data_IF_702858892096
#
_entry.id   IF_702858892096
#
_cell.length_a   1.000
_cell.length_b   1.000
_cell.length_c   1.000
_cell.angle_alpha   90.00
_cell.angle_beta   90.00
_cell.angle_gamma   90.00
#
_symmetry.space_group_name_H-M   'P 1'
#
loop_
_entity.id
_entity.type
_entity.pdbx_description
1 polymer ?
#
# COMPACT_ATOMS: atom_id res chain seq x y z
N UNK A 1 -25.00 49.85 31.02
CA UNK A 1 -23.99 49.51 30.23
C UNK A 1 -22.90 48.68 30.94
N UNK A 2 -22.45 47.49 31.20
CA UNK A 2 -22.04 46.55 30.24
C UNK A 2 -22.91 45.12 30.47
N UNK A 3 -23.19 44.55 29.53
CA UNK A 3 -23.76 43.01 28.57
C UNK A 3 -22.77 42.21 29.21
N UNK A 4 -22.79 41.06 29.56
CA UNK A 4 -22.58 39.37 29.08
C UNK A 4 -23.31 38.98 29.48
N UNK A 5 -24.32 38.00 28.07
CA UNK A 5 -24.81 36.95 28.47
C UNK A 5 -24.14 36.08 26.95
N UNK A 6 -23.82 34.92 26.91
CA UNK A 6 -23.68 34.25 25.88
C UNK A 6 -22.43 33.66 26.20
N UNK A 7 -22.39 32.24 26.85
CA UNK A 7 -21.30 31.42 26.67
C UNK A 7 -21.81 30.52 25.35
N UNK A 8 -21.44 30.16 24.61
CA UNK A 8 -21.23 29.39 23.50
C UNK A 8 -20.05 28.59 23.66
N UNK A 9 -19.57 27.50 24.61
CA UNK A 9 -18.96 26.51 24.54
C UNK A 9 -19.24 25.48 23.33
N UNK A 10 -18.14 26.03 21.97
CA UNK A 10 -18.46 25.36 20.80
C UNK A 10 -17.12 23.81 21.21
N UNK A 11 -18.69 22.55 21.45
CA UNK A 11 -17.42 21.25 21.79
C UNK A 11 -16.94 20.85 20.18
N UNK A 12 -15.69 21.42 19.86
CA UNK A 12 -14.53 21.28 18.93
C UNK A 12 -14.71 19.24 18.95
N UNK A 13 -15.42 19.27 17.77
CA UNK A 13 -15.44 17.96 17.50
C UNK A 13 -14.08 17.35 16.78
N UNK A 14 -14.09 16.45 18.33
CA UNK A 14 -12.19 15.79 17.78
C UNK A 14 -12.25 15.07 16.47
N UNK A 15 -11.95 15.36 15.16
CA UNK A 15 -11.53 14.11 14.33
C UNK A 15 -10.45 13.49 14.64
N UNK A 16 -10.46 12.08 14.49
CA UNK A 16 -9.26 11.46 14.71
C UNK A 16 -8.66 11.01 13.28
N UNK A 17 -8.00 10.90 12.74
CA UNK A 17 -7.85 10.25 11.28
C UNK A 17 -6.77 10.19 11.50
N UNK A 18 -6.92 8.46 10.79
CA UNK A 18 -5.61 7.56 10.62
C UNK A 18 -5.15 7.19 9.04
N UNK A 19 -4.17 7.00 9.00
CA UNK A 19 -3.25 7.47 7.64
C UNK A 19 -2.22 6.05 7.51
N UNK A 20 -2.05 5.18 7.01
CA UNK A 20 -1.56 4.08 6.31
C UNK A 20 -0.38 4.45 5.26
N UNK A 21 0.79 3.95 4.71
CA UNK A 21 1.86 4.14 3.41
C UNK A 21 2.25 2.40 3.82
N UNK A 22 2.46 2.37 2.55
CA UNK A 22 3.20 0.94 1.85
C UNK A 22 4.48 1.04 1.90
N UNK A 23 4.83 0.11 2.38
CA UNK A 23 6.63 0.42 2.46
C UNK A 23 7.13 -0.09 1.14
N UNK A 24 8.17 0.39 0.49
CA UNK A 24 8.50 -0.28 -0.97
C UNK A 24 10.31 -0.33 -1.16
N UNK A 25 10.66 -1.47 -1.57
CA UNK A 25 11.96 -1.69 -1.99
C UNK A 25 12.36 -1.54 -3.26
N UNK A 26 13.58 -1.99 -4.12
CA UNK A 26 13.85 -1.76 -5.06
C UNK A 26 13.47 -3.27 -5.52
N UNK A 27 12.88 -3.15 -7.12
CA UNK A 27 12.42 -3.88 -8.22
C UNK A 27 13.08 -5.02 -8.43
N UNK A 28 12.83 -6.15 -8.75
CA UNK A 28 13.00 -7.53 -8.41
C UNK A 28 13.25 -7.62 -10.26
N UNK A 29 13.86 -8.42 -10.49
CA UNK A 29 14.25 -9.05 -12.14
C UNK A 29 12.85 -9.17 -13.25
N UNK A 30 11.91 -9.41 -12.64
CA UNK A 30 10.53 -9.53 -12.92
C UNK A 30 9.73 -7.85 -13.22
N UNK A 31 9.99 -7.10 -12.08
CA UNK A 31 9.30 -5.83 -11.99
C UNK A 31 10.23 -4.79 -12.94
N UNK A 32 11.94 -4.86 -12.99
CA UNK A 32 12.47 -3.65 -12.73
C UNK A 32 12.11 -3.26 -14.30
N UNK A 33 12.24 -3.95 -15.20
CA UNK A 33 11.43 -3.65 -16.59
C UNK A 33 10.09 -2.79 -16.83
N UNK A 34 9.36 -2.43 -15.66
CA UNK A 34 8.61 -2.22 -15.59
C UNK A 34 7.89 -0.84 -14.64
N UNK A 35 8.99 -0.68 -13.90
CA UNK A 35 9.50 0.11 -12.50
C UNK A 35 10.23 0.12 -11.73
N UNK A 36 11.69 1.01 -11.14
CA UNK A 36 12.29 0.89 -10.43
C UNK A 36 12.01 0.37 -9.11
N UNK A 37 10.87 0.27 -8.64
CA UNK A 37 10.04 0.29 -7.18
C UNK A 37 9.28 -1.00 -7.26
N UNK A 38 8.91 -1.86 -5.99
CA UNK A 38 8.00 -2.49 -6.04
C UNK A 38 7.87 -2.49 -4.48
N UNK A 39 6.50 -3.14 -3.90
CA UNK A 39 6.26 -2.98 -2.54
C UNK A 39 6.95 -3.83 -1.79
N UNK A 40 7.21 -4.29 -0.74
CA UNK A 40 7.89 -4.85 0.31
C UNK A 40 6.65 -6.40 0.60
N UNK A 41 7.02 -7.31 0.33
CA UNK A 41 5.78 -8.43 -0.09
C UNK A 41 6.37 -9.38 0.96
N UNK A 42 5.61 -10.05 2.30
CA UNK A 42 5.73 -10.66 3.18
C UNK A 42 5.60 -11.97 2.66
N UNK A 43 6.62 -13.14 3.09
CA UNK A 43 6.21 -14.35 3.31
C UNK A 43 5.61 -14.80 4.29
N UNK A 44 4.09 -15.74 4.38
CA UNK A 44 3.20 -16.20 5.40
C UNK A 44 3.84 -16.40 6.74
N UNK A 45 4.95 -16.73 6.51
CA UNK A 45 5.96 -17.02 8.29
C UNK A 45 6.44 -15.71 8.65
N UNK A 46 6.34 -14.96 8.54
CA UNK A 46 7.36 -13.80 8.73
C UNK A 46 5.76 -12.46 9.07
N UNK A 47 4.28 -13.05 9.20
CA UNK A 47 3.52 -12.34 9.14
C UNK A 47 3.58 -11.51 10.88
N UNK A 48 3.52 -13.20 11.51
CA UNK A 48 3.73 -12.59 12.83
C UNK A 48 4.64 -11.80 13.76
N UNK A 49 6.04 -11.68 12.91
CA UNK A 49 6.85 -10.89 13.05
C UNK A 49 6.44 -9.65 12.92
N UNK A 50 5.67 -9.38 11.71
CA UNK A 50 5.37 -8.06 11.13
C UNK A 50 4.22 -7.00 12.07
N UNK A 51 3.30 -8.19 12.28
CA UNK A 51 2.41 -7.17 13.61
C UNK A 51 2.51 -7.51 14.18
N UNK A 52 3.35 -7.75 14.88
CA UNK A 52 3.66 -7.83 17.11
C UNK A 52 4.42 -6.30 17.26
N UNK A 53 3.08 -6.43 17.64
CA UNK A 53 3.31 -4.53 18.19
C UNK A 53 3.68 -4.27 19.34
N UNK A 54 5.16 -5.30 20.13
CA UNK A 54 6.20 -5.42 20.75
C UNK A 54 7.67 -5.11 19.97
N UNK A 55 7.46 -5.21 18.58
CA UNK A 55 8.27 -5.45 17.83
C UNK A 55 9.23 -3.59 17.64
N UNK A 56 9.63 -3.31 18.46
CA UNK A 56 10.45 -2.07 18.44
C UNK A 56 11.62 -2.12 17.76
N UNK A 57 12.19 -3.29 17.40
CA UNK A 57 13.48 -3.69 17.38
C UNK A 57 13.95 -3.75 15.65
N UNK A 58 13.72 -2.51 15.42
CA UNK A 58 14.38 -2.08 14.12
C UNK A 58 15.34 -3.36 13.31
N UNK A 59 16.20 -3.67 13.72
CA UNK A 59 16.96 -4.60 13.31
C UNK A 59 16.16 -6.31 13.15
N UNK A 60 15.53 -6.87 13.84
CA UNK A 60 14.33 -7.43 14.10
C UNK A 60 13.68 -7.87 11.97
N UNK A 61 13.01 -6.51 12.22
CA UNK A 61 11.96 -6.06 10.95
C UNK A 61 13.28 -5.39 9.20
N UNK A 62 14.10 -5.14 9.40
CA UNK A 62 14.56 -4.91 8.49
C UNK A 62 15.31 -6.19 7.04
N UNK A 63 15.43 -7.29 7.90
CA UNK A 63 15.64 -8.15 6.96
C UNK A 63 14.32 -8.35 6.24
N UNK A 64 13.52 -8.12 6.41
CA UNK A 64 12.44 -7.95 5.41
C UNK A 64 11.71 -7.46 4.53
N UNK A 65 12.68 -6.43 4.95
CA UNK A 65 12.35 -4.76 3.96
C UNK A 65 12.88 -4.76 2.30
N UNK A 66 13.22 -6.18 2.09
CA UNK A 66 14.14 -6.78 0.67
C UNK A 66 12.91 -7.07 -0.10
N UNK A 67 13.48 -6.93 -1.50
CA UNK A 67 12.56 -7.15 -2.75
C UNK A 67 12.06 -8.89 -2.79
N UNK A 68 10.82 -8.91 -3.11
CA UNK A 68 10.37 -10.26 -2.65
C UNK A 68 11.19 -11.50 -4.23
N UNK A 69 11.38 -12.54 -3.74
CA UNK A 69 11.49 -13.69 -4.80
C UNK A 69 10.82 -13.84 -6.43
N UNK A 70 11.53 -13.44 -7.13
CA UNK A 70 11.03 -12.91 -8.62
C UNK A 70 10.19 -14.95 -9.07
N UNK A 71 11.08 -15.78 -8.56
CA UNK A 71 10.69 -17.17 -9.05
C UNK A 71 9.50 -17.46 -8.58
N UNK A 72 8.87 -16.89 -7.92
CA UNK A 72 7.42 -16.63 -6.52
C UNK A 72 6.51 -15.91 -7.18
N UNK A 73 6.57 -14.74 -8.38
CA UNK A 73 5.76 -13.90 -9.06
C UNK A 73 4.99 -14.26 -10.65
N UNK A 74 4.48 -13.83 -10.66
CA UNK A 74 3.83 -13.51 -12.05
C UNK A 74 3.89 -12.47 -12.36
N UNK A 75 3.80 -11.67 -13.58
CA UNK A 75 3.16 -10.66 -14.19
C UNK A 75 2.22 -10.87 -15.67
N UNK A 76 1.46 -10.47 -15.60
CA UNK A 76 0.67 -10.40 -16.97
C UNK A 76 0.33 -9.26 -17.40
N UNK A 77 0.26 -8.46 -18.69
CA UNK A 77 -0.56 -7.26 -19.33
C UNK A 77 -1.61 -7.32 -18.90
N UNK A 78 -2.80 -6.41 -18.38
CA UNK A 78 -4.40 -6.21 -18.45
C UNK A 78 -4.48 -4.68 -19.22
N UNK A 79 -6.11 -4.63 -19.20
CA UNK A 79 -6.26 -3.75 -20.04
C UNK A 79 -6.32 -2.19 -19.04
N UNK A 80 -6.05 -1.49 -20.29
CA UNK A 80 -5.78 0.11 -19.91
C UNK A 80 -6.78 0.47 -18.91
N UNK A 81 -8.12 -0.02 -18.89
CA UNK A 81 -9.33 -0.04 -18.10
C UNK A 81 -9.15 0.38 -16.48
N UNK A 82 -8.22 -0.63 -16.02
CA UNK A 82 -7.31 -0.42 -14.91
C UNK A 82 -6.97 1.45 -14.70
N UNK A 83 -6.49 1.87 -15.36
CA UNK A 83 -6.12 3.19 -14.96
C UNK A 83 -6.98 4.25 -14.65
N UNK A 84 -8.43 4.13 -15.08
CA UNK A 84 -9.53 5.15 -14.32
C UNK A 84 -9.97 4.08 -13.13
N UNK A 85 -9.43 5.16 -12.05
CA UNK A 85 -9.77 4.61 -10.92
C UNK A 85 -11.47 4.08 -10.27
N UNK A 86 -12.41 4.97 -11.22
CA UNK A 86 -13.54 4.58 -11.34
C UNK A 86 -14.38 3.60 -11.59
N UNK A 87 -13.26 3.14 -12.10
CA UNK A 87 -13.75 1.20 -12.93
C UNK A 87 -13.31 0.13 -11.36
N UNK A 88 -14.15 -0.08 -11.04
CA UNK A 88 -13.82 -1.27 -10.42
C UNK A 88 -15.00 -2.69 -10.15
N UNK A 89 -14.74 -3.47 -11.42
CA UNK A 89 -14.95 -4.58 -11.47
C UNK A 89 -13.47 -5.53 -12.49
N UNK A 90 -14.07 -7.13 -12.69
CA UNK A 90 -13.34 -8.14 -12.78
C UNK A 90 -12.16 -7.91 -13.81
N UNK A 91 -12.67 -7.01 -15.03
CA UNK A 91 -12.48 -6.64 -16.04
C UNK A 91 -10.50 -5.72 -16.19
N UNK A 92 -10.44 -5.34 -15.17
CA UNK A 92 -8.84 -4.57 -14.28
C UNK A 92 -8.28 -5.25 -14.06
N UNK A 93 -8.49 -6.55 -13.63
CA UNK A 93 -7.52 -7.89 -13.70
C UNK A 93 -7.33 -9.31 -14.71
N UNK A 94 -8.05 -8.98 -15.27
CA UNK A 94 -8.27 -10.21 -16.15
C UNK A 94 -7.15 -10.38 -17.93
N UNK A 95 -6.54 -11.21 -17.70
CA UNK A 95 -4.92 -10.82 -18.37
C UNK A 95 -5.69 -10.74 -19.98
N UNK A 96 -4.83 -9.96 -20.73
CA UNK A 96 -5.19 -9.44 -22.34
C UNK A 96 -3.41 -10.48 -22.84
N UNK A 97 -3.99 -10.56 -24.33
CA UNK A 97 -3.28 -10.04 -25.33
C UNK A 97 -2.98 -9.10 -25.78
N UNK A 98 -1.66 -9.01 -26.13
CA UNK A 98 -0.69 -7.50 -26.63
C UNK A 98 -1.00 -7.83 -27.73
N UNK A 99 -1.69 -6.92 -28.67
CA UNK A 99 -1.47 -6.76 -30.24
C UNK A 99 -0.08 -6.28 -30.65
N UNK A 100 0.92 -7.28 -31.51
CA UNK A 100 2.29 -6.97 -31.57
C UNK A 100 2.36 -6.06 -32.69
N UNK A 101 1.30 -4.87 -32.90
CA UNK A 101 1.66 -4.09 -34.03
C UNK A 101 2.80 -2.96 -33.78
#
# INVERSE_FOLDING_TARGET
>A
IRSWSGLIMSLATVVIIVQEAIITTVANDIISPLHDRMPVILEPRDYDLWLHHQVSQRELLQPLLIPYDAQKMSVYPVSTTVNNVRNNSPECIIPVELDNN
#
